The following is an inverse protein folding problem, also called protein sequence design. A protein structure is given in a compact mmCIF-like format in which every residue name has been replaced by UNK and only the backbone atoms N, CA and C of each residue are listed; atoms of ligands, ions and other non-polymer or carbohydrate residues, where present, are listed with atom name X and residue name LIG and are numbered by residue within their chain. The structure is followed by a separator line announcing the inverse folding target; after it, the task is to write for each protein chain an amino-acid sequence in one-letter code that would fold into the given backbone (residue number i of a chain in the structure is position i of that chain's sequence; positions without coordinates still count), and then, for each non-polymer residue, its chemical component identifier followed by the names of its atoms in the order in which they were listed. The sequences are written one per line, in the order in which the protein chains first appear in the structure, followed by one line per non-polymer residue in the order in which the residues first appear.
data_IF_536095130497
#
_entry.id   IF_536095130497
#
_cell.length_a   1.000
_cell.length_b   1.000
_cell.length_c   1.000
_cell.angle_alpha   90.00
_cell.angle_beta   90.00
_cell.angle_gamma   90.00
#
_symmetry.space_group_name_H-M   'P 1'
#
loop_
_entity.id
_entity.type
_entity.pdbx_description
1 polymer ?
#
# COMPACT_ATOMS: atom_id res chain seq x y z
N UNK A 1 0.66 19.60 19.48
CA UNK A 1 1.14 17.79 19.48
C UNK A 1 0.01 17.92 18.29
N UNK A 2 0.99 18.17 17.14
CA UNK A 2 0.32 18.34 15.86
C UNK A 2 -0.12 17.02 15.03
N UNK A 3 -1.55 16.63 15.08
CA UNK A 3 -2.09 15.24 14.99
C UNK A 3 -1.88 15.39 13.45
N UNK A 4 -0.56 13.97 13.89
CA UNK A 4 -0.46 13.64 12.22
C UNK A 4 -2.01 12.91 11.78
N UNK A 5 -2.28 13.52 10.48
CA UNK A 5 -3.21 13.18 9.71
C UNK A 5 -3.16 11.96 9.29
N UNK A 6 -3.85 11.31 9.75
CA UNK A 6 -4.02 9.39 9.32
C UNK A 6 -4.91 9.45 8.12
N UNK A 7 -4.70 8.64 7.19
CA UNK A 7 -5.83 8.26 6.59
C UNK A 7 -6.19 6.68 6.32
N UNK A 8 -6.93 6.35 6.56
CA UNK A 8 -7.87 5.12 6.91
C UNK A 8 -7.57 4.25 4.85
N UNK A 9 -7.62 2.89 5.26
CA UNK A 9 -7.14 1.99 4.11
C UNK A 9 -8.83 2.19 3.28
N UNK A 10 -9.46 2.24 4.13
CA UNK A 10 -10.97 2.15 3.58
C UNK A 10 -11.17 3.21 2.60
N UNK A 11 -10.55 4.70 3.11
CA UNK A 11 -10.56 5.71 2.11
C UNK A 11 -9.80 5.57 0.62
N UNK A 12 -9.01 4.86 0.89
CA UNK A 12 -7.63 4.72 -0.05
C UNK A 12 -8.66 3.86 -1.08
N UNK A 13 -9.45 2.46 -0.57
CA UNK A 13 -10.29 1.54 -1.24
C UNK A 13 -11.44 2.31 -2.14
N UNK A 14 -12.44 3.17 -1.72
CA UNK A 14 -12.88 4.04 -2.25
C UNK A 14 -12.21 4.89 -2.89
N UNK A 15 -11.41 5.35 -3.30
CA UNK A 15 -10.70 6.61 -4.03
C UNK A 15 -10.23 6.51 -5.55
N UNK A 16 -9.29 5.06 -5.04
CA UNK A 16 -9.21 3.98 -6.02
C UNK A 16 -9.69 2.78 -6.53
N UNK A 17 -10.79 3.09 -5.88
CA UNK A 17 -11.74 1.62 -6.83
C UNK A 17 -10.91 0.04 -6.52
N UNK A 18 -10.66 -0.05 -5.51
CA UNK A 18 -9.48 -1.23 -5.47
C UNK A 18 -10.50 -1.95 -4.99
N UNK A 19 -10.11 -3.48 -5.50
CA UNK A 19 -11.03 -4.40 -4.94
C UNK A 19 -10.02 -4.99 -3.78
N UNK A 20 -11.03 -5.55 -2.94
CA UNK A 20 -10.34 -5.86 -1.33
C UNK A 20 -10.57 -7.45 -1.58
N UNK A 21 -9.20 -8.16 -1.34
CA UNK A 21 -9.05 -9.61 -1.50
C UNK A 21 -9.06 -10.66 -0.02
N UNK A 22 -9.14 -9.52 0.77
CA UNK A 22 -9.23 -9.90 2.60
C UNK A 22 -10.26 -9.27 2.83
N UNK A 23 -11.61 -9.59 2.75
CA UNK A 23 -12.98 -8.97 3.63
C UNK A 23 -12.80 -8.68 4.78
N UNK A 24 -12.48 -10.00 5.65
CA UNK A 24 -12.63 -10.39 6.70
C UNK A 24 -11.51 -9.54 7.30
N UNK A 25 -10.80 -8.85 6.80
CA UNK A 25 -10.13 -7.59 7.74
C UNK A 25 -10.54 -6.01 7.85
N UNK A 26 -11.25 -5.97 9.03
CA UNK A 26 -11.39 -4.26 9.04
C UNK A 26 -10.13 -3.40 8.67
N UNK A 27 -10.63 -2.42 7.57
CA UNK A 27 -10.12 -1.61 6.72
C UNK A 27 -10.63 0.14 7.28
N UNK A 28 -11.32 0.20 7.74
CA UNK A 28 -11.36 1.07 8.81
C UNK A 28 -10.65 1.57 9.69
N UNK A 29 -10.43 0.65 10.45
CA UNK A 29 -9.22 0.74 11.49
C UNK A 29 -8.08 0.57 11.23
N UNK A 30 -7.66 0.42 9.93
CA UNK A 30 -6.34 0.28 9.52
C UNK A 30 -5.46 2.03 8.96
N UNK A 31 -4.81 2.06 9.00
CA UNK A 31 -4.51 3.49 9.03
C UNK A 31 -2.83 4.03 7.93
N UNK A 32 -2.72 4.72 7.31
CA UNK A 32 -1.51 4.99 6.51
C UNK A 32 -0.74 6.52 7.19
N UNK A 33 0.02 6.64 7.52
CA UNK A 33 0.33 7.65 7.91
C UNK A 33 1.54 8.43 7.69
N UNK A 34 1.91 7.71 6.48
CA UNK A 34 3.36 8.05 5.53
C UNK A 34 2.79 8.22 4.22
N UNK A 35 2.84 9.49 3.64
CA UNK A 35 2.60 9.83 2.23
C UNK A 35 2.87 9.54 1.55
N UNK A 36 3.51 8.21 1.16
CA UNK A 36 4.81 7.75 0.30
C UNK A 36 4.48 5.88 0.64
N UNK A 37 4.77 5.59 -0.84
CA UNK A 37 4.75 4.03 -1.05
C UNK A 37 6.08 3.48 -1.46
N UNK A 38 5.89 2.32 -1.01
CA UNK A 38 7.14 1.02 -1.41
C UNK A 38 6.72 0.08 -2.22
N UNK A 39 8.06 -0.39 -2.63
CA UNK A 39 8.04 -1.36 -4.23
C UNK A 39 8.93 -2.69 -3.37
N UNK A 40 8.06 -3.68 -2.75
CA UNK A 40 9.46 -4.74 -2.31
C UNK A 40 10.35 -5.48 -2.37
N UNK A 41 11.19 -4.90 -3.97
CA UNK A 41 12.09 -5.65 -4.72
C UNK A 41 12.99 -6.58 -3.81
N UNK A 42 13.71 -5.68 -3.29
CA UNK A 42 14.90 -6.14 -2.43
C UNK A 42 14.60 -7.21 -1.48
N UNK A 43 13.06 -6.98 -0.26
CA UNK A 43 12.59 -7.74 0.75
C UNK A 43 12.20 -9.06 0.42
N UNK A 44 11.32 -8.83 -1.19
CA UNK A 44 11.47 -10.12 -1.36
C UNK A 44 12.60 -11.41 -1.81
N UNK A 45 13.33 -10.42 -1.89
CA UNK A 45 15.17 -11.29 -2.19
C UNK A 45 15.51 -11.70 -0.64
N UNK A 46 14.97 -11.20 0.73
CA UNK A 46 15.24 -11.56 1.91
C UNK A 46 15.98 -10.67 2.44
N UNK A 47 15.67 -9.22 2.22
CA UNK A 47 17.00 -8.06 2.17
C UNK A 47 16.42 -7.01 2.84
N UNK A 48 16.24 -7.22 4.44
CA UNK A 48 15.22 -5.96 5.11
C UNK A 48 15.65 -5.27 5.80
N UNK A 49 16.94 -4.77 5.22
CA UNK A 49 17.98 -3.93 5.73
C UNK A 49 17.07 -2.46 5.27
N UNK A 50 17.11 -1.64 6.57
CA UNK A 50 16.29 0.13 5.94
C UNK A 50 14.94 -0.34 5.48
N UNK A 51 14.51 -1.39 5.41
CA UNK A 51 12.36 -1.71 5.01
C UNK A 51 11.58 -0.43 5.15
N UNK A 52 11.23 -0.30 4.55
CA UNK A 52 10.13 1.00 4.89
C UNK A 52 8.79 0.16 4.91
N UNK A 53 8.52 -0.20 5.83
CA UNK A 53 7.59 -1.43 5.85
C UNK A 53 5.82 -0.42 6.19
N UNK A 54 6.19 0.75 7.08
CA UNK A 54 5.34 1.70 7.41
C UNK A 54 4.21 2.35 6.11
N UNK A 55 5.18 2.01 4.94
CA UNK A 55 3.80 2.81 3.80
C UNK A 55 3.29 1.66 3.22
N UNK A 56 2.56 2.25 1.89
CA UNK A 56 1.87 1.44 1.21
C UNK A 56 2.85 0.44 0.47
N UNK A 57 2.72 -0.93 0.34
CA UNK A 57 3.46 -1.36 -0.50
C UNK A 57 2.68 -2.36 -1.94
N UNK A 58 3.07 -1.70 -2.61
CA UNK A 58 2.46 -2.37 -4.13
C UNK A 58 3.60 -3.34 -4.99
N UNK A 59 2.97 -4.04 -5.68
CA UNK A 59 3.61 -5.63 -5.90
C UNK A 59 2.96 -5.41 -7.70
N UNK A 60 3.67 -5.22 -8.75
CA UNK A 60 3.93 -5.53 -9.99
C UNK A 60 4.15 -6.40 -10.47
N UNK A 61 4.39 -6.77 -11.91
CA UNK A 61 5.07 -7.59 -12.71
C UNK A 61 6.33 -8.12 -12.13
N UNK A 62 7.34 -7.39 -11.94
CA UNK A 62 8.59 -7.25 -11.69
C UNK A 62 8.52 -8.33 -10.19
N UNK A 63 8.08 -7.97 -8.99
CA UNK A 63 7.92 -8.46 -7.65
C UNK A 63 6.90 -9.77 -8.12
N UNK A 64 6.26 -10.23 -8.89
CA UNK A 64 5.26 -11.16 -8.93
C UNK A 64 6.59 -12.49 -9.29
N UNK A 65 6.64 -11.71 -11.05
CA UNK A 65 7.59 -12.53 -11.66
C UNK A 65 8.88 -13.02 -10.86
N UNK A 66 9.63 -12.55 -10.46
CA UNK A 66 10.33 -13.01 -9.10
C UNK A 66 9.36 -14.10 -8.37
N UNK A 67 8.70 -13.58 -7.25
CA UNK A 67 7.90 -14.57 -6.42
C UNK A 67 7.81 -16.08 -6.93
N UNK A 68 7.13 -15.79 -8.39
CA UNK A 68 7.15 -16.75 -9.08
C UNK A 68 8.15 -17.79 -9.34
N UNK A 69 9.50 -17.67 -9.20
CA UNK A 69 10.64 -18.37 -9.47
C UNK A 69 10.55 -19.37 -8.52
N UNK A 70 9.51 -18.88 -7.52
CA UNK A 70 10.09 -20.01 -6.08
C UNK A 70 9.40 -21.13 -6.07
N UNK A 71 9.81 -22.02 -5.17
CA UNK A 71 8.44 -23.04 -5.03
C UNK A 71 7.24 -22.65 -3.85
N UNK A 72 6.48 -23.31 -3.49
CA UNK A 72 5.22 -23.07 -2.76
C UNK A 72 5.83 -22.93 -1.08
N UNK A 73 6.63 -23.39 -0.66
CA UNK A 73 7.09 -23.70 0.43
C UNK A 73 8.19 -22.13 0.54
N UNK A 74 9.22 -21.89 -0.35
CA UNK A 74 10.20 -20.99 -0.42
C UNK A 74 9.13 -19.76 -0.54
N UNK A 75 8.53 -19.71 -1.10
CA UNK A 75 7.02 -18.58 -1.45
C UNK A 75 6.05 -18.20 0.08
N UNK A 76 5.93 -18.73 0.79
CA UNK A 76 5.27 -18.90 1.85
C UNK A 76 6.34 -18.62 2.80
N UNK A 77 7.91 -19.12 3.11
CA UNK A 77 8.66 -18.04 4.04
C UNK A 77 8.89 -16.70 3.92
N UNK A 78 8.69 -16.55 2.40
CA UNK A 78 9.11 -14.85 1.71
C UNK A 78 7.56 -14.15 2.00
N UNK A 79 6.56 -14.71 2.20
CA UNK A 79 5.10 -13.79 2.56
C UNK A 79 5.61 -14.01 4.14
N UNK A 80 5.60 -15.03 4.66
CA UNK A 80 5.90 -14.55 6.50
C UNK A 80 6.51 -13.93 6.74
N UNK A 81 8.12 -13.58 5.92
CA UNK A 81 8.75 -12.48 6.33
C UNK A 81 8.46 -11.16 6.30
N UNK A 82 7.87 -10.99 4.80
CA UNK A 82 7.51 -9.37 5.23
C UNK A 82 6.08 -9.08 5.05
N UNK A 83 4.88 -10.27 6.08
CA UNK A 83 4.16 -9.90 6.58
C UNK A 83 4.16 -9.36 7.85
N UNK A 84 5.73 -9.87 8.64
CA UNK A 84 6.10 -9.75 9.94
C UNK A 84 5.87 -7.97 10.04
N UNK A 85 6.01 -7.38 9.33
CA UNK A 85 6.27 -5.78 9.95
C UNK A 85 4.96 -5.26 9.51
N UNK A 86 4.92 -3.82 10.26
CA UNK A 86 3.70 -3.39 10.17
C UNK A 86 3.39 -2.02 8.69
N UNK A 87 2.78 -3.27 7.93
CA UNK A 87 2.37 -2.87 6.73
C UNK A 87 0.85 -2.40 7.10
N UNK A 88 0.62 -1.07 6.14
CA UNK A 88 -0.67 -0.75 6.61
C UNK A 88 -2.01 -1.25 5.61
N UNK A 89 -1.39 -1.20 3.98
CA UNK A 89 -2.07 -2.67 3.46
C UNK A 89 -0.64 -3.01 2.14
N UNK A 90 -1.42 -3.87 1.20
CA UNK A 90 -0.45 -4.40 0.15
C UNK A 90 -1.29 -4.69 -0.78
N UNK A 91 -0.96 -3.96 -2.17
CA UNK A 91 -1.61 -3.82 -3.47
C UNK A 91 -1.07 -4.22 -4.47
N UNK A 92 -1.86 -5.31 -5.24
CA UNK A 92 -1.06 -5.67 -6.50
C UNK A 92 -2.33 -4.70 -7.47
N UNK A 93 -0.68 -4.55 -8.23
CA UNK A 93 -1.48 -3.63 -9.69
C UNK A 93 -1.47 -4.47 -11.20
N UNK A 94 -2.25 -3.83 -12.31
CA UNK A 94 -2.21 -4.64 -13.52
C UNK A 94 -3.25 -5.91 -13.43
N UNK A 95 -3.88 -5.76 -12.38
CA UNK A 95 -5.04 -7.02 -12.06
C UNK A 95 -3.92 -8.55 -11.81
N UNK A 96 -2.96 -8.40 -11.51
CA UNK A 96 -2.25 -9.43 -11.18
C UNK A 96 -2.99 -10.00 -9.62
N UNK A 97 -3.27 -11.68 -10.22
CA UNK A 97 -3.90 -12.00 -9.17
C UNK A 97 -3.11 -12.78 -7.46
N UNK A 98 -2.86 -11.80 -6.72
CA UNK A 98 -1.84 -12.95 -5.74
C UNK A 98 -1.77 -14.42 -5.66
N UNK A 99 -1.61 -15.08 -5.45
CA UNK A 99 -1.71 -16.41 -5.08
C UNK A 99 -1.78 -16.96 -3.43
N UNK A 100 -2.25 -18.03 -3.60
CA UNK A 100 -2.93 -18.89 -2.03
C UNK A 100 -2.37 -18.03 -0.81
N UNK A 101 -1.09 -18.55 -1.10
CA UNK A 101 0.12 -18.12 0.08
C UNK A 101 0.03 -16.53 0.16
N UNK A 102 -0.09 -15.81 -0.23
CA UNK A 102 -0.22 -14.30 -0.13
C UNK A 102 -1.25 -14.05 0.45
N UNK A 103 -2.21 -14.59 0.22
CA UNK A 103 -4.11 -14.28 0.61
C UNK A 103 -3.81 -14.93 1.86
N UNK A 104 -3.50 -16.37 2.54
CA UNK A 104 -3.39 -16.65 3.50
C UNK A 104 -2.29 -15.88 4.48
N UNK A 105 -1.20 -15.48 4.10
CA UNK A 105 -0.20 -14.46 4.84
C UNK A 105 -1.11 -12.91 5.56
N UNK A 106 -1.53 -12.79 4.25
CA UNK A 106 -2.32 -10.99 5.07
C UNK A 106 -3.60 -11.39 5.54
N UNK A 107 -4.62 -12.76 5.43
CA UNK A 107 -5.22 -12.47 6.65
C UNK A 107 -4.51 -12.96 7.82
N UNK A 108 -3.55 -13.99 8.05
CA UNK A 108 -2.96 -14.32 9.48
C UNK A 108 -2.21 -13.22 9.97
N UNK A 109 -1.66 -11.92 9.05
CA UNK A 109 -1.15 -11.15 9.63
C UNK A 109 -2.33 -9.82 9.77
N UNK A 110 -3.47 -9.82 9.66
CA UNK A 110 -4.29 -9.00 9.26
C UNK A 110 -4.02 -7.89 8.56
N UNK A 111 -3.49 -7.73 7.44
CA UNK A 111 -3.02 -6.50 6.41
C UNK A 111 -3.98 -7.12 5.55
N UNK A 112 -5.25 -5.93 5.08
CA UNK A 112 -5.06 -5.98 3.55
C UNK A 112 -4.84 -6.31 2.80
N UNK A 113 -4.85 -6.71 1.56
CA UNK A 113 -5.02 -7.42 0.40
C UNK A 113 -5.50 -6.58 -0.27
N UNK A 114 -5.50 -5.54 -0.98
CA UNK A 114 -6.02 -4.98 -2.32
C UNK A 114 -5.17 -5.23 -3.40
N UNK A 115 -6.06 -4.91 -4.80
CA UNK A 115 -6.39 -5.42 -6.27
C UNK A 115 -6.47 -3.82 -7.03
N UNK A 116 -5.96 -3.16 -7.61
CA UNK A 116 -5.57 -2.67 -8.94
C UNK A 116 -5.40 -2.95 -10.08
N UNK A 117 -6.25 -2.22 -11.06
CA UNK A 117 -5.89 -2.54 -12.57
C UNK A 117 -5.25 -2.04 -13.45
N UNK A 118 -4.59 -0.57 -12.42
CA UNK A 118 -4.00 0.50 -12.73
C UNK A 118 -2.46 -0.24 -13.12
N UNK A 119 -1.64 0.67 -14.18
CA UNK A 119 -0.62 0.57 -14.32
C UNK A 119 -0.01 0.20 -12.92
N UNK A 120 1.23 -0.09 -12.18
CA UNK A 120 1.85 -0.02 -11.18
C UNK A 120 2.27 1.73 -11.02
N UNK A 121 3.23 2.61 -11.87
CA UNK A 121 3.61 3.51 -11.48
C UNK A 121 3.00 5.02 -11.65
N UNK A 122 1.69 4.65 -12.22
CA UNK A 122 0.51 5.18 -12.52
C UNK A 122 -0.07 4.76 -11.45
N UNK A 123 -0.42 4.22 -10.53
CA UNK A 123 -1.06 3.85 -9.13
C UNK A 123 0.03 4.90 -7.93
N UNK A 124 0.86 4.24 -8.22
CA UNK A 124 1.89 4.86 -7.29
C UNK A 124 2.04 6.03 -7.34
N UNK A 125 1.97 7.04 -8.51
CA UNK A 125 2.14 8.27 -8.48
C UNK A 125 0.54 8.73 -8.04
N UNK A 126 -0.35 8.44 -8.30
CA UNK A 126 -1.66 8.75 -7.56
C UNK A 126 -1.89 8.39 -6.24
N UNK A 127 -1.54 7.53 -5.72
CA UNK A 127 -1.83 7.03 -4.59
C UNK A 127 -0.30 8.38 -3.77
N UNK A 128 0.67 8.06 -4.05
CA UNK A 128 1.84 9.42 -3.17
C UNK A 128 0.86 11.15 -3.66
N UNK A 129 0.47 11.14 -4.65
CA UNK A 129 -0.20 12.52 -4.68
C UNK A 129 -1.40 12.88 -3.86
N UNK A 130 -2.06 12.15 -3.98
CA UNK A 130 -3.66 11.92 -2.98
C UNK A 130 -3.13 12.03 -1.54
N UNK A 131 -2.62 10.82 -0.73
CA UNK A 131 -1.96 10.92 0.49
C UNK A 131 -1.18 12.33 0.77
N UNK A 132 -0.22 12.61 0.37
CA UNK A 132 -0.09 14.16 0.11
C UNK A 132 -0.31 15.52 0.16
N UNK A 133 -1.69 14.95 -0.54
CA UNK A 133 -2.93 16.23 -0.36
C UNK A 133 -3.67 16.23 1.12
N UNK A 134 -4.09 15.01 1.50
CA UNK A 134 -4.51 14.40 2.30
C UNK A 134 -4.30 14.40 3.69
N UNK A 135 -2.64 15.07 3.93
CA UNK A 135 -2.15 14.51 5.10
C UNK A 135 -1.17 15.91 5.19
N UNK A 136 -1.51 16.82 4.46
CA UNK A 136 -0.60 18.20 4.24
C UNK A 136 -1.45 19.09 4.99
N UNK A 137 0.03 19.96 6.19
CA UNK A 137 -0.60 20.82 7.09
C UNK A 137 -1.33 21.93 6.95
N UNK A 138 -2.58 21.32 7.29
CA UNK A 138 -3.62 23.06 7.18
C UNK A 138 -2.97 24.13 8.06
N UNK A 139 -2.93 25.48 7.66
CA UNK A 139 -3.35 26.09 8.65
C UNK A 139 -4.52 27.22 7.97
N UNK A 140 -4.86 28.39 9.20
CA UNK A 140 -6.19 29.18 8.86
C UNK A 140 -5.54 30.55 8.82
N UNK A 141 -5.49 31.08 7.60
CA UNK A 141 -4.85 32.61 7.07
C UNK A 141 -6.65 33.30 6.92
N UNK A 142 -6.74 34.43 7.30
CA UNK A 142 -7.53 35.99 6.97
C UNK A 142 -7.10 36.28 6.08
N UNK A 143 -7.76 36.15 4.89
CA UNK A 143 -6.97 37.42 3.92
C UNK A 143 -8.23 36.20 2.25
N UNK A 144 -8.45 37.16 1.44
CA UNK A 144 -9.15 36.95 0.00
C UNK A 144 -8.31 36.03 -0.95
N UNK A 145 -8.65 34.67 -1.52
CA UNK A 145 -7.88 34.32 -2.58
C UNK A 145 -8.26 34.80 -3.78
N UNK A 146 -7.55 35.69 -4.74
CA UNK A 146 -8.19 35.74 -5.83
C UNK A 146 -7.03 35.33 -6.99
N UNK A 147 -7.34 34.52 -7.90
CA UNK A 147 -6.61 33.96 -9.07
C UNK A 147 -7.06 34.98 -10.27
N UNK A 148 -5.86 35.31 -10.48
CA UNK A 148 -5.84 36.65 -11.85
C UNK A 148 -5.31 35.79 -12.95
N UNK A 149 -6.01 35.32 -14.32
CA UNK A 149 -5.24 34.59 -15.31
C UNK A 149 -4.47 33.55 -14.98
N UNK A 150 -5.09 32.46 -13.99
CA UNK A 150 -4.86 31.72 -13.96
C UNK A 150 -3.12 31.25 -13.05
#
# INVERSE_FOLDING_TARGET
MDSVEKVSVAELIKKENLVNLTPEIDTENKFMTIPDVNRPALQLANFFDQFDSERVQIIGNVETAYLMTFDKPARRAKYAALTKYPIPCIIYARNIEPDSCMIEACNTAGIPLLQSHRPTTELEAEIIRWLKVKMAPMISVHGVLVDVYG
#
